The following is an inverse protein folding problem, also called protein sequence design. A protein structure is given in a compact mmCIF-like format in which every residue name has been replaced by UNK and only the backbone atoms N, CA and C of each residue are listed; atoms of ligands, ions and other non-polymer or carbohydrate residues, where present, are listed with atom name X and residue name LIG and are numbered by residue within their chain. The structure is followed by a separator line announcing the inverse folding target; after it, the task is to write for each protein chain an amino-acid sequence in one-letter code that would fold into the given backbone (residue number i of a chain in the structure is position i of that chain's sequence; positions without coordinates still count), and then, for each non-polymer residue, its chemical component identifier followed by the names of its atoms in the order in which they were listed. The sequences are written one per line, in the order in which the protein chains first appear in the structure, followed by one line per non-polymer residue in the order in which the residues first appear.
data_IF_441586807385
#
_entry.id   IF_441586807385
#
_cell.length_a   1.000
_cell.length_b   1.000
_cell.length_c   1.000
_cell.angle_alpha   90.00
_cell.angle_beta   90.00
_cell.angle_gamma   90.00
#
_symmetry.space_group_name_H-M   'P 1'
#
loop_
_entity.id
_entity.type
_entity.pdbx_description
1 polymer ?
#
# COMPACT_ATOMS: atom_id res chain seq x y z
N UNK A 1 -25.39 -30.54 14.95
CA UNK A 1 -25.95 -29.23 14.64
C UNK A 1 -26.10 -29.12 13.08
N UNK A 2 -26.68 -29.84 12.56
CA UNK A 2 -26.69 -30.07 10.89
C UNK A 2 -28.01 -30.17 10.42
N UNK A 3 -29.01 -28.67 10.15
CA UNK A 3 -30.28 -28.63 9.71
C UNK A 3 -30.99 -27.65 10.19
N UNK A 4 -30.64 -26.42 9.48
CA UNK A 4 -31.54 -25.43 9.37
C UNK A 4 -30.80 -24.38 8.66
N UNK A 5 -30.12 -24.65 7.25
CA UNK A 5 -29.68 -23.61 6.40
C UNK A 5 -29.72 -23.99 4.58
N UNK A 6 -30.90 -24.22 4.72
CA UNK A 6 -31.79 -24.66 3.65
C UNK A 6 -33.22 -24.14 3.76
N UNK A 7 -33.18 -22.92 3.42
CA UNK A 7 -34.19 -22.25 3.30
C UNK A 7 -34.15 -20.54 2.53
N UNK A 8 -34.08 -20.89 0.97
CA UNK A 8 -34.00 -19.56 0.21
C UNK A 8 -34.75 -18.18 0.53
N UNK A 9 -34.30 -17.02 0.22
CA UNK A 9 -34.74 -15.62 0.51
C UNK A 9 -33.41 -14.98 1.20
N UNK A 10 -32.95 -14.04 0.63
CA UNK A 10 -32.01 -13.14 1.41
C UNK A 10 -32.33 -12.65 2.59
N UNK A 11 -32.31 -13.41 3.59
CA UNK A 11 -32.63 -12.59 4.94
C UNK A 11 -31.36 -12.14 6.00
N UNK A 12 -31.06 -11.46 6.08
CA UNK A 12 -30.26 -10.81 7.52
C UNK A 12 -30.87 -11.66 8.77
N UNK A 13 -30.27 -12.71 8.88
CA UNK A 13 -29.98 -12.93 10.08
C UNK A 13 -29.50 -12.26 11.20
N UNK A 14 -30.24 -11.42 11.63
CA UNK A 14 -29.42 -10.96 12.72
C UNK A 14 -28.85 -11.77 13.91
N UNK A 15 -27.61 -11.63 14.36
CA UNK A 15 -27.10 -12.70 14.76
C UNK A 15 -26.93 -11.92 16.39
N UNK A 16 -27.80 -12.62 17.17
CA UNK A 16 -27.50 -12.86 18.68
C UNK A 16 -27.05 -13.32 19.62
N UNK A 17 -25.44 -13.31 19.54
CA UNK A 17 -24.69 -14.62 20.94
C UNK A 17 -25.18 -14.19 21.93
N UNK A 18 -25.33 -16.11 22.49
CA UNK A 18 -25.33 -16.25 23.83
C UNK A 18 -24.01 -15.41 24.75
N UNK A 19 -24.42 -14.44 25.35
CA UNK A 19 -22.98 -14.43 26.14
C UNK A 19 -23.08 -15.33 27.70
N UNK A 20 -22.24 -15.95 27.64
CA UNK A 20 -21.87 -16.88 28.75
C UNK A 20 -20.75 -16.41 29.86
N UNK A 21 -21.36 -16.74 30.75
CA UNK A 21 -20.47 -16.15 32.24
C UNK A 21 -18.93 -16.62 32.01
N UNK A 22 -18.26 -15.65 32.57
CA UNK A 22 -16.75 -15.83 32.55
C UNK A 22 -16.05 -16.58 33.73
N UNK A 23 -16.02 -18.05 32.98
CA UNK A 23 -15.52 -19.08 34.25
C UNK A 23 -14.32 -19.48 33.57
N UNK A 24 -13.16 -19.77 34.43
CA UNK A 24 -11.94 -19.91 34.66
C UNK A 24 -12.29 -21.40 33.16
N UNK A 25 -11.18 -21.66 33.10
CA UNK A 25 -11.33 -22.37 32.33
C UNK A 25 -9.54 -23.32 32.11
N UNK A 26 -9.16 -25.14 31.70
CA UNK A 26 -8.25 -25.20 31.81
C UNK A 26 -7.60 -25.32 30.29
N UNK A 27 -8.69 -25.21 29.27
CA UNK A 27 -8.21 -24.73 27.78
C UNK A 27 -7.48 -23.73 27.52
N UNK A 28 -6.77 -24.09 26.88
CA UNK A 28 -5.24 -23.13 26.24
C UNK A 28 -6.32 -21.67 25.57
N UNK A 29 -5.83 -20.57 25.89
CA UNK A 29 -6.36 -19.12 25.57
C UNK A 29 -5.81 -19.33 24.06
N UNK A 30 -6.70 -18.90 23.20
CA UNK A 30 -7.03 -18.19 22.18
C UNK A 30 -8.46 -18.98 21.69
N UNK A 31 -8.20 -18.56 20.28
CA UNK A 31 -9.50 -19.22 19.55
C UNK A 31 -9.25 -19.51 17.94
N UNK A 32 -9.49 -20.79 17.89
CA UNK A 32 -9.22 -21.54 16.10
C UNK A 32 -10.77 -21.27 15.50
N UNK A 33 -10.48 -20.89 14.49
CA UNK A 33 -11.04 -20.65 13.11
C UNK A 33 -10.77 -21.16 12.33
N UNK A 34 -11.71 -22.46 11.53
CA UNK A 34 -11.41 -23.87 10.66
C UNK A 34 -12.33 -23.55 9.84
N UNK A 35 -12.20 -22.30 8.17
CA UNK A 35 -13.17 -22.22 7.50
C UNK A 35 -12.67 -23.69 6.18
N UNK A 36 -13.92 -24.25 5.57
CA UNK A 36 -13.71 -25.38 4.86
C UNK A 36 -14.55 -24.73 3.59
N UNK A 37 -14.42 -25.75 2.56
CA UNK A 37 -15.54 -25.55 1.30
C UNK A 37 -15.03 -24.33 0.61
N UNK A 38 -13.71 -23.56 0.51
CA UNK A 38 -13.38 -22.69 -0.28
C UNK A 38 -13.96 -23.03 -1.94
N UNK A 39 -14.92 -22.01 -2.11
CA UNK A 39 -15.16 -21.57 -3.61
C UNK A 39 -13.61 -21.24 -4.28
N UNK A 40 -12.63 -21.91 -4.61
CA UNK A 40 -11.49 -21.44 -4.94
C UNK A 40 -10.91 -22.76 -5.87
N UNK A 41 -10.27 -22.58 -7.11
CA UNK A 41 -10.13 -23.25 -8.34
C UNK A 41 -8.35 -23.29 -7.61
N UNK A 42 -7.65 -22.12 -7.73
CA UNK A 42 -6.02 -22.13 -7.03
C UNK A 42 -5.73 -21.99 -5.64
N UNK A 43 -4.74 -22.70 -4.76
CA UNK A 43 -4.47 -22.45 -3.97
C UNK A 43 -3.59 -20.87 -3.88
N UNK A 44 -3.70 -20.10 -2.72
CA UNK A 44 -2.69 -19.01 -2.86
C UNK A 44 -1.18 -19.02 -2.99
N UNK A 45 -0.43 -18.64 -3.65
CA UNK A 45 0.97 -18.71 -3.36
C UNK A 45 1.46 -18.08 -1.77
N UNK A 46 1.70 -19.11 -1.07
CA UNK A 46 2.41 -18.50 0.30
C UNK A 46 3.03 -16.89 0.20
N UNK A 47 3.70 -17.06 -0.72
CA UNK A 47 4.62 -15.90 -0.31
C UNK A 47 3.97 -14.86 -1.18
N UNK A 48 3.03 -15.15 -1.71
CA UNK A 48 2.17 -13.71 -1.65
C UNK A 48 1.08 -12.86 -0.68
N UNK A 49 0.88 -14.31 -0.35
CA UNK A 49 0.15 -14.03 0.88
C UNK A 49 0.67 -12.81 2.41
N UNK A 50 1.97 -14.03 2.61
CA UNK A 50 2.86 -13.18 3.38
C UNK A 50 2.66 -11.33 3.24
N UNK A 51 3.61 -11.50 1.79
CA UNK A 51 3.62 -10.25 1.09
C UNK A 51 2.42 -9.20 1.37
N UNK A 52 0.54 -9.64 1.33
CA UNK A 52 -0.41 -9.05 0.81
C UNK A 52 -0.98 -8.45 2.66
N UNK A 53 -0.36 -9.64 3.78
CA UNK A 53 -0.43 -9.66 4.85
C UNK A 53 0.44 -8.17 5.30
N UNK A 54 1.11 -8.55 5.09
CA UNK A 54 2.43 -7.45 5.54
C UNK A 54 2.21 -6.25 5.05
N UNK A 55 1.90 -5.73 4.00
CA UNK A 55 0.94 -4.57 3.36
C UNK A 55 -0.37 -4.19 3.94
N UNK A 56 -1.11 -5.20 4.48
CA UNK A 56 -2.27 -5.03 4.81
C UNK A 56 -2.46 -4.00 6.25
N UNK A 57 -1.72 -4.54 7.03
CA UNK A 57 -0.93 -4.62 8.40
C UNK A 57 0.47 -4.41 8.60
N UNK A 58 0.53 -3.04 9.22
CA UNK A 58 1.71 -2.56 9.67
C UNK A 58 2.42 -3.34 10.84
N UNK A 59 1.53 -3.00 11.70
CA UNK A 59 1.56 -3.79 13.09
C UNK A 59 1.95 -5.61 13.26
N UNK A 60 2.12 -6.03 11.56
CA UNK A 60 3.06 -7.46 11.97
C UNK A 60 4.06 -7.23 11.73
N UNK A 61 4.61 -8.32 12.99
CA UNK A 61 6.19 -8.24 12.87
C UNK A 61 6.26 -7.39 14.51
N UNK A 62 5.83 -6.28 14.66
CA UNK A 62 5.97 -5.23 16.05
C UNK A 62 5.56 -6.08 17.29
N UNK A 63 4.22 -5.70 17.47
CA UNK A 63 3.15 -6.12 18.36
C UNK A 63 2.05 -7.52 18.14
N UNK A 64 2.58 -7.96 17.29
CA UNK A 64 1.42 -9.01 16.97
C UNK A 64 2.52 -9.76 15.54
N UNK A 65 2.76 -11.15 15.87
CA UNK A 65 3.28 -12.06 14.96
C UNK A 65 2.12 -13.04 14.61
N UNK A 66 2.53 -13.13 13.05
CA UNK A 66 1.58 -13.61 11.84
C UNK A 66 2.67 -14.85 11.31
N UNK A 67 2.08 -15.78 11.28
CA UNK A 67 2.48 -17.01 10.72
C UNK A 67 1.42 -17.02 9.27
N UNK A 68 2.11 -17.49 8.13
CA UNK A 68 1.63 -18.61 6.90
C UNK A 68 2.70 -19.68 6.67
N UNK A 69 1.88 -21.10 6.75
CA UNK A 69 2.52 -21.94 6.72
C UNK A 69 3.92 -22.04 7.46
N UNK A 70 3.71 -21.74 9.02
CA UNK A 70 4.60 -22.15 9.92
C UNK A 70 6.22 -20.85 9.43
N UNK A 71 6.07 -20.08 8.45
CA UNK A 71 7.09 -18.96 8.17
C UNK A 71 6.21 -17.35 8.87
N UNK A 72 7.18 -16.76 9.38
CA UNK A 72 6.64 -15.38 10.04
C UNK A 72 6.19 -14.16 8.63
N UNK A 73 5.61 -13.85 8.70
CA UNK A 73 5.58 -12.45 8.31
C UNK A 73 5.77 -11.45 8.92
N UNK A 74 7.45 -10.81 7.97
CA UNK A 74 7.96 -10.04 8.85
C UNK A 74 7.76 -8.27 8.30
N UNK A 75 8.57 -7.20 8.20
CA UNK A 75 8.06 -5.96 7.73
C UNK A 75 8.71 -5.53 6.69
N UNK A 76 9.19 -6.77 6.46
CA UNK A 76 10.68 -6.79 5.06
C UNK A 76 10.49 -7.09 4.03
N UNK A 77 8.97 -8.00 4.27
CA UNK A 77 7.97 -8.26 3.19
C UNK A 77 6.96 -6.90 2.64
N UNK A 78 7.04 -5.89 3.77
CA UNK A 78 6.95 -4.40 3.16
C UNK A 78 7.64 -3.82 1.96
N UNK A 79 8.82 -4.36 1.81
CA UNK A 79 10.05 -3.37 1.84
C UNK A 79 9.75 -2.84 0.04
N UNK A 80 9.27 -2.17 -0.21
CA UNK A 80 8.78 -1.06 -1.17
C UNK A 80 9.53 0.06 -1.50
N UNK A 81 9.75 0.45 -0.31
CA UNK A 81 9.95 1.64 0.19
C UNK A 81 11.70 2.19 -0.28
N UNK A 82 12.72 0.78 0.59
CA UNK A 82 13.51 0.61 -0.47
C UNK A 82 14.20 0.36 -1.74
N UNK A 83 12.84 -0.45 -3.05
CA UNK A 83 13.57 -0.48 -3.82
C UNK A 83 13.16 1.07 -4.60
N UNK A 84 12.36 1.91 -4.07
CA UNK A 84 12.40 3.08 -4.91
C UNK A 84 13.56 4.27 -4.99
N UNK A 85 13.42 4.41 -6.63
CA UNK A 85 14.91 4.67 -6.99
C UNK A 85 13.86 6.79 -6.28
N UNK A 86 12.88 7.36 -6.48
CA UNK A 86 12.51 8.49 -6.29
C UNK A 86 11.55 8.69 -5.01
N UNK A 87 11.75 9.02 -3.76
CA UNK A 87 11.00 9.13 -2.99
C UNK A 87 10.99 10.17 -1.93
N UNK A 88 9.50 10.38 -1.52
CA UNK A 88 9.30 11.66 -0.45
C UNK A 88 9.16 10.85 0.42
N UNK A 89 9.72 11.53 1.97
CA UNK A 89 8.99 10.98 3.00
C UNK A 89 8.72 11.34 4.10
N UNK A 90 7.36 11.57 4.61
CA UNK A 90 6.85 12.61 6.01
C UNK A 90 7.27 12.20 6.71
N UNK A 91 7.31 12.69 8.14
CA UNK A 91 7.50 12.19 9.22
C UNK A 91 6.98 13.26 10.25
N UNK A 92 5.50 12.97 11.02
CA UNK A 92 4.71 13.83 11.46
C UNK A 92 4.63 15.22 10.71
N UNK A 93 4.64 15.14 9.46
CA UNK A 93 4.05 16.98 8.74
C UNK A 93 2.41 16.57 9.38
N UNK A 94 2.19 18.25 9.41
CA UNK A 94 0.90 18.66 9.63
C UNK A 94 0.60 18.76 8.24
N UNK A 95 -0.73 18.51 8.31
CA UNK A 95 -1.62 18.69 6.84
C UNK A 95 -2.58 19.40 6.94
N UNK A 96 -3.38 19.96 8.05
CA UNK A 96 -3.94 20.36 8.65
C UNK A 96 -4.47 21.82 9.96
N UNK A 97 -5.05 22.60 9.91
CA UNK A 97 -5.14 23.96 10.59
C UNK A 97 -5.07 23.54 11.88
N UNK A 98 -5.92 21.88 12.12
CA UNK A 98 -6.43 21.51 13.17
C UNK A 98 -5.13 20.79 13.80
N UNK A 99 -3.77 20.59 13.28
CA UNK A 99 -2.76 19.96 13.73
C UNK A 99 -2.70 18.23 13.06
N UNK A 100 -4.00 17.96 12.43
CA UNK A 100 -3.62 16.80 12.09
C UNK A 100 -2.12 16.61 11.45
N UNK A 101 -1.74 15.35 11.58
CA UNK A 101 -0.37 14.96 11.12
C UNK A 101 -0.52 13.96 10.59
N UNK A 102 0.64 13.27 9.63
CA UNK A 102 0.88 12.14 8.89
C UNK A 102 2.53 11.56 8.90
N UNK A 103 2.70 10.49 8.75
CA UNK A 103 3.90 9.95 8.51
C UNK A 103 3.68 9.11 7.23
N UNK A 104 4.84 8.61 6.61
CA UNK A 104 4.93 7.33 5.56
C UNK A 104 5.28 8.24 4.24
N UNK A 105 5.60 7.69 3.50
CA UNK A 105 6.61 7.97 1.84
C UNK A 105 5.67 7.42 0.39
N UNK A 106 5.62 8.04 -0.36
CA UNK A 106 5.47 7.65 -1.78
C UNK A 106 6.11 8.14 -2.53
N UNK A 107 6.49 7.05 -3.60
CA UNK A 107 8.01 7.05 -4.75
C UNK A 107 7.68 6.26 -5.67
N UNK A 108 8.45 6.29 -6.57
CA UNK A 108 8.34 5.28 -7.85
C UNK A 108 9.79 3.89 -7.81
N UNK A 109 9.12 3.54 -8.14
CA UNK A 109 10.00 2.27 -8.79
C UNK A 109 10.82 2.09 -10.14
N UNK A 110 11.93 1.19 -9.92
CA UNK A 110 12.81 1.72 -11.15
C UNK A 110 11.65 0.93 -12.39
N UNK A 111 11.13 0.05 -12.11
CA UNK A 111 10.64 -0.38 -13.32
C UNK A 111 8.74 -0.47 -12.67
N UNK A 112 8.16 -0.95 -13.47
CA UNK A 112 6.34 -0.44 -13.11
C UNK A 112 6.02 -1.46 -12.75
N UNK A 113 5.21 -1.03 -11.61
CA UNK A 113 4.95 -2.21 -10.69
C UNK A 113 4.14 -3.09 -10.80
N UNK A 114 4.97 -4.09 -10.43
CA UNK A 114 4.77 -5.85 -10.82
C UNK A 114 3.61 -6.20 -10.52
N UNK A 115 2.91 -7.10 -11.36
CA UNK A 115 1.39 -7.88 -11.23
C UNK A 115 1.07 -7.92 -9.67
N UNK A 116 1.93 -8.54 -8.84
CA UNK A 116 1.89 -9.34 -7.48
C UNK A 116 1.88 -7.83 -6.70
N UNK A 117 2.33 -6.48 -6.84
CA UNK A 117 1.98 -4.92 -6.20
C UNK A 117 0.85 -4.51 -6.47
N UNK A 118 -0.28 -3.85 -5.77
CA UNK A 118 -1.18 -2.75 -6.00
C UNK A 118 -0.10 -1.77 -6.04
N UNK A 119 -0.38 -0.77 -7.15
CA UNK A 119 -0.37 0.59 -7.57
C UNK A 119 -0.19 1.81 -6.43
N UNK A 120 -0.23 2.67 -6.53
CA UNK A 120 -0.27 3.33 -6.26
C UNK A 120 -0.27 4.22 -4.47
N UNK A 121 -1.09 4.88 -3.72
CA UNK A 121 -0.64 5.02 -1.99
C UNK A 121 -1.76 4.68 -1.21
N UNK A 122 -1.20 3.72 -0.64
CA UNK A 122 -2.23 3.21 0.18
C UNK A 122 -1.98 4.31 1.46
N UNK A 123 -3.53 4.10 2.26
CA UNK A 123 -3.45 5.00 3.66
C UNK A 123 -4.03 3.85 4.79
N UNK A 124 -2.81 4.09 5.68
CA UNK A 124 -2.90 3.02 7.13
C UNK A 124 -3.38 4.38 8.18
N UNK A 125 -4.27 3.45 9.01
CA UNK A 125 -4.62 4.14 10.59
C UNK A 125 -4.62 2.85 11.38
N UNK A 126 -3.97 3.11 12.53
CA UNK A 126 -3.13 2.46 13.87
C UNK A 126 -2.95 1.21 13.13
N UNK A 127 -2.40 1.18 12.03
CA UNK A 127 -1.26 0.23 11.32
C UNK A 127 -2.05 -0.88 10.46
N UNK A 128 -2.95 -0.53 10.46
CA UNK A 128 -4.03 -1.01 9.38
C UNK A 128 -4.46 -0.47 8.19
N UNK A 129 -4.50 -0.83 7.28
CA UNK A 129 -4.55 -0.52 5.75
C UNK A 129 -6.45 -0.17 6.12
N UNK A 130 -6.82 1.33 5.41
CA UNK A 130 -8.30 1.68 5.40
C UNK A 130 -8.20 2.21 3.96
N UNK A 131 -7.47 2.63 3.73
CA UNK A 131 -7.14 2.93 2.02
C UNK A 131 -6.45 2.08 0.92
N UNK A 132 -7.02 1.57 0.04
CA UNK A 132 -5.98 0.06 -0.48
C UNK A 132 -5.27 1.34 -1.61
N UNK A 133 -4.00 0.85 -2.22
CA UNK A 133 -3.03 1.82 -3.16
C UNK A 133 -4.13 2.21 -4.22
N UNK A 134 -4.62 3.76 -4.58
CA UNK A 134 -4.96 4.09 -5.46
C UNK A 134 -4.02 5.21 -6.02
N UNK A 135 -4.21 6.12 -7.27
CA UNK A 135 -3.63 7.39 -8.15
C UNK A 135 -4.35 8.51 -7.15
N UNK A 136 -5.64 8.80 -6.43
CA UNK A 136 -6.15 9.37 -6.04
C UNK A 136 -6.50 10.60 -7.20
N UNK A 137 -7.40 9.97 -8.51
CA UNK A 137 -7.60 10.52 -9.20
C UNK A 137 -7.04 11.37 -10.48
N UNK A 138 -5.39 11.27 -9.44
CA UNK A 138 -4.26 12.42 -10.49
C UNK A 138 -4.62 10.89 -11.97
N UNK A 139 -4.32 12.67 -12.95
CA UNK A 139 -4.57 12.18 -14.24
C UNK A 139 -3.89 12.94 -14.99
N UNK A 140 -3.10 14.04 -14.24
CA UNK A 140 -2.56 15.39 -15.30
C UNK A 140 -0.81 14.85 -15.59
N UNK A 141 -0.80 15.98 -16.67
CA UNK A 141 1.10 15.30 -17.34
C UNK A 141 0.66 14.61 -18.79
N UNK A 142 -0.26 14.94 -19.46
CA UNK A 142 -0.32 14.01 -20.58
C UNK A 142 0.21 12.68 -20.32
N UNK A 143 0.74 12.20 -22.27
CA UNK A 143 0.91 10.68 -21.85
C UNK A 143 2.24 9.99 -20.73
N UNK A 144 3.21 11.16 -20.47
CA UNK A 144 4.35 11.07 -19.27
C UNK A 144 4.12 10.98 -18.16
N UNK A 145 3.12 11.69 -17.71
CA UNK A 145 2.70 12.06 -16.17
C UNK A 145 1.92 10.53 -16.18
N UNK A 146 0.73 9.79 -17.41
CA UNK A 146 0.42 8.62 -17.21
C UNK A 146 1.21 7.36 -16.71
N UNK A 147 2.38 7.82 -17.82
CA UNK A 147 3.22 6.57 -17.72
C UNK A 147 3.72 6.30 -15.93
N UNK A 148 3.96 7.30 -15.10
CA UNK A 148 5.17 8.02 -14.01
C UNK A 148 3.90 7.04 -12.98
N UNK A 149 2.92 7.30 -13.11
CA UNK A 149 1.77 6.40 -12.44
C UNK A 149 1.72 4.66 -12.20
N UNK A 150 2.46 3.87 -13.56
CA UNK A 150 2.76 3.04 -13.53
C UNK A 150 3.77 2.38 -12.43
N UNK A 151 4.40 3.28 -11.84
CA UNK A 151 5.82 2.98 -10.73
C UNK A 151 5.29 3.42 -9.93
N UNK A 152 4.30 4.15 -9.59
CA UNK A 152 4.08 5.34 -8.25
C UNK A 152 3.63 3.71 -6.92
N UNK A 153 4.13 3.86 -5.72
CA UNK A 153 3.73 3.18 -5.03
C UNK A 153 4.31 4.25 -3.70
N UNK A 154 2.91 3.59 -2.46
CA UNK A 154 3.37 4.62 -1.54
C UNK A 154 2.53 4.29 -0.39
N UNK A 155 2.96 4.61 0.84
CA UNK A 155 2.34 4.22 2.28
C UNK A 155 1.65 5.64 3.17
N UNK A 156 0.96 5.84 3.60
CA UNK A 156 0.67 7.33 4.32
C UNK A 156 0.11 6.69 5.43
N UNK A 157 0.42 6.72 6.74
CA UNK A 157 0.05 6.99 8.20
C UNK A 157 -0.76 8.34 8.65
N UNK A 158 -2.51 8.01 9.19
CA UNK A 158 -2.99 9.00 9.56
C UNK A 158 -4.00 7.95 10.46
N UNK A 159 -3.50 8.53 11.92
CA UNK A 159 -4.24 7.94 12.70
C UNK A 159 -5.68 8.37 12.97
N UNK A 160 -5.93 9.42 12.91
CA UNK A 160 -6.82 10.70 13.13
C UNK A 160 -8.19 10.24 11.98
N UNK A 161 -8.04 9.74 11.11
CA UNK A 161 -9.44 8.63 10.47
C UNK A 161 -10.04 7.65 11.51
N UNK A 162 -9.31 7.23 12.35
CA UNK A 162 -10.05 6.23 13.11
C UNK A 162 -10.59 6.94 14.71
N UNK A 163 -9.90 8.46 14.93
CA UNK A 163 -10.15 8.73 16.29
C UNK A 163 -11.54 8.89 16.55
N UNK A 164 -11.47 10.44 16.78
CA UNK A 164 -12.85 11.00 16.82
C UNK A 164 -14.35 10.50 16.02
N UNK A 165 -14.22 10.83 14.80
CA UNK A 165 -15.16 10.11 13.33
C UNK A 165 -14.97 9.17 12.84
N UNK A 166 -15.21 8.05 12.79
CA UNK A 166 -15.37 7.17 11.79
C UNK A 166 -15.77 7.77 10.31
N UNK A 167 -14.40 7.44 9.96
CA UNK A 167 -14.04 8.48 8.92
C UNK A 167 -13.76 7.23 7.64
N UNK A 168 -14.02 5.57 7.86
CA UNK A 168 -13.97 4.60 7.46
C UNK A 168 -14.99 3.77 6.80
N UNK A 169 -15.54 3.44 5.37
CA UNK A 169 -16.51 2.75 5.06
C UNK A 169 -16.71 1.73 6.09
N UNK A 170 -17.86 0.85 6.14
CA UNK A 170 -18.54 -0.20 7.21
C UNK A 170 -17.71 -1.72 6.46
N UNK A 171 -17.01 -1.64 5.87
CA UNK A 171 -16.19 -2.85 5.27
C UNK A 171 -14.20 -2.23 5.02
N UNK A 172 -14.61 -1.04 5.88
CA UNK A 172 -13.27 -1.25 6.65
C UNK A 172 -11.32 -0.95 4.97
N UNK A 173 -12.10 -0.70 4.33
CA UNK A 173 -10.84 -0.97 3.19
C UNK A 173 -10.81 0.73 2.22
N UNK A 174 -12.00 1.73 2.54
CA UNK A 174 -11.80 2.83 1.69
C UNK A 174 -12.49 4.05 3.01
N UNK A 175 -11.74 5.32 2.71
CA UNK A 175 -12.25 6.14 3.12
C UNK A 175 -13.01 7.19 2.77
N UNK A 176 -13.85 7.78 3.53
CA UNK A 176 -14.85 8.76 3.34
C UNK A 176 -14.42 10.21 3.15
N UNK A 177 -13.86 10.56 1.91
CA UNK A 177 -12.88 11.44 1.43
C UNK A 177 -14.02 12.73 1.69
N UNK A 178 -15.56 12.85 1.47
CA UNK A 178 -15.85 13.89 1.50
C UNK A 178 -15.80 14.51 2.61
N UNK A 179 -15.43 14.08 3.71
CA UNK A 179 -15.45 15.00 5.05
C UNK A 179 -13.98 15.02 5.81
N UNK A 180 -14.20 16.27 6.23
CA UNK A 180 -13.00 16.30 7.09
C UNK A 180 -12.75 15.31 8.36
N UNK A 181 -11.36 15.27 8.89
CA UNK A 181 -10.46 16.25 8.33
C UNK A 181 -9.98 15.24 6.89
N UNK A 182 -10.25 14.44 6.28
CA UNK A 182 -10.13 13.24 5.31
C UNK A 182 -10.05 14.34 3.79
N UNK A 183 -10.51 15.36 3.54
CA UNK A 183 -10.48 15.96 2.41
C UNK A 183 -9.06 16.61 2.22
N UNK A 184 -8.61 17.26 3.23
CA UNK A 184 -7.23 17.59 3.85
C UNK A 184 -5.96 16.31 3.21
N UNK A 185 -6.13 15.25 3.86
CA UNK A 185 -5.22 14.05 3.60
C UNK A 185 -5.83 14.43 1.88
N UNK A 186 -6.81 13.96 1.56
CA UNK A 186 -6.94 13.98 0.29
C UNK A 186 -5.79 14.79 -1.16
N UNK A 187 -6.05 16.24 -0.73
CA UNK A 187 -5.63 17.20 -1.37
C UNK A 187 -4.11 17.23 -0.91
N UNK A 188 -3.68 17.14 -0.18
CA UNK A 188 -1.78 16.90 0.26
C UNK A 188 -1.30 15.42 -0.52
N UNK A 189 -1.98 14.57 -0.41
CA UNK A 189 -1.29 12.96 -1.03
C UNK A 189 -1.58 13.74 -3.28
N UNK A 190 -2.85 14.23 -3.27
CA UNK A 190 -2.83 14.45 -4.44
C UNK A 190 -1.77 15.58 -4.96
N UNK A 191 -1.49 16.79 -4.40
CA UNK A 191 -0.64 17.46 -4.56
C UNK A 191 0.95 16.52 -4.59
N UNK A 192 1.43 15.81 -3.52
CA UNK A 192 2.18 15.22 -3.86
C UNK A 192 2.65 14.05 -4.87
N UNK A 193 1.62 13.21 -5.32
CA UNK A 193 1.50 12.56 -6.36
C UNK A 193 1.65 13.66 -7.59
N UNK A 194 1.18 14.74 -7.86
CA UNK A 194 1.38 15.72 -8.84
C UNK A 194 2.95 15.69 -8.96
N UNK A 195 3.23 16.11 -7.98
CA UNK A 195 4.94 16.35 -7.76
C UNK A 195 5.76 15.85 -8.52
N UNK A 196 6.03 14.46 -7.44
CA UNK A 196 6.33 13.48 -7.81
C UNK A 196 6.36 13.04 -9.94
N UNK A 197 5.27 13.31 -10.43
CA UNK A 197 5.01 12.95 -11.61
C UNK A 197 5.47 13.65 -12.23
N UNK A 198 5.62 14.90 -12.07
CA UNK A 198 6.04 15.73 -12.73
C UNK A 198 7.32 15.74 -13.04
N UNK A 199 8.32 15.68 -11.92
CA UNK A 199 10.01 15.79 -11.99
C UNK A 199 10.38 13.94 -12.34
N UNK A 200 9.62 13.23 -12.61
CA UNK A 200 10.07 12.05 -13.22
C UNK A 200 10.56 11.59 -14.12
N UNK A 201 9.95 12.72 -15.57
CA UNK A 201 10.41 12.20 -16.82
C UNK A 201 11.92 12.76 -16.93
N UNK A 202 12.32 13.80 -16.57
CA UNK A 202 13.19 14.58 -16.39
C UNK A 202 14.00 14.10 -15.66
N UNK A 203 14.48 13.44 -14.42
CA UNK A 203 15.08 12.36 -13.65
C UNK A 203 15.46 10.99 -14.25
N UNK A 204 14.40 10.59 -14.74
CA UNK A 204 14.61 9.46 -15.51
C UNK A 204 15.54 9.05 -16.94
N UNK A 205 15.62 10.69 -17.07
CA UNK A 205 16.20 10.84 -18.70
C UNK A 205 17.73 10.72 -18.06
N UNK A 206 17.94 11.19 -16.99
CA UNK A 206 19.49 11.19 -16.39
C UNK A 206 20.07 9.72 -15.74
N UNK A 207 18.84 9.39 -15.47
CA UNK A 207 19.35 8.11 -15.33
C UNK A 207 19.38 6.98 -16.62
N UNK A 208 18.81 7.01 -17.65
CA UNK A 208 18.87 6.63 -18.66
C UNK A 208 20.34 7.02 -19.41
N UNK A 209 20.64 8.20 -19.53
CA UNK A 209 21.61 8.78 -19.77
C UNK A 209 23.37 8.31 -18.95
N UNK A 210 22.77 8.33 -18.14
CA UNK A 210 24.02 7.85 -16.88
C UNK A 210 24.51 5.89 -17.17
N UNK A 211 23.19 5.54 -17.15
CA UNK A 211 23.05 3.89 -17.46
C UNK A 211 23.95 3.82 -18.90
N UNK A 212 23.53 4.32 -19.83
CA UNK A 212 24.08 4.40 -20.98
C UNK A 212 25.35 4.51 -21.47
N UNK A 213 25.47 5.61 -20.49
CA UNK A 213 27.31 6.02 -20.61
C UNK A 213 28.30 4.98 -19.87
N UNK A 214 27.92 4.83 -19.01
CA UNK A 214 28.30 3.47 -18.26
C UNK A 214 28.46 1.73 -19.49
N UNK A 215 27.49 2.22 -20.21
CA UNK A 215 27.45 0.41 -21.12
C UNK A 215 29.01 0.37 -21.67
N UNK A 216 29.42 -0.86 -21.48
CA UNK A 216 30.77 -0.83 -22.44
C UNK A 216 30.41 -0.79 -24.12
N UNK A 217 29.24 -1.08 -24.51
CA UNK A 217 29.17 -0.77 -25.81
C UNK A 217 28.98 0.94 -26.37
N UNK A 218 28.66 1.53 -25.38
CA UNK A 218 27.90 2.67 -25.53
C UNK A 218 30.09 4.06 -25.24
N UNK A 219 31.20 3.46 -24.51
CA UNK A 219 32.37 3.69 -24.48
C UNK A 219 32.71 3.59 -25.82
N UNK A 220 32.54 1.90 -26.28
CA UNK A 220 33.55 1.83 -27.80
C UNK A 220 33.03 2.66 -28.84
N UNK A 221 31.60 3.25 -28.59
CA UNK A 221 31.43 4.20 -30.02
C UNK A 221 31.67 5.98 -29.19
N UNK A 222 32.01 6.06 -28.26
CA UNK A 222 32.39 7.62 -27.74
C UNK A 222 34.00 7.48 -27.84
N UNK A 223 34.91 6.60 -27.82
CA UNK A 223 35.87 6.54 -27.15
C UNK A 223 37.09 6.89 -28.85
N UNK A 224 36.55 6.96 -29.83
CA UNK A 224 36.93 7.24 -31.37
C UNK A 224 36.67 8.60 -31.83
N UNK A 225 35.79 9.04 -30.69
CA UNK A 225 35.06 10.44 -31.05
C UNK A 225 35.87 11.99 -30.33
N UNK A 226 35.84 13.24 -31.17
CA UNK A 226 37.13 14.01 -30.74
C UNK A 226 36.17 15.25 -29.24
N UNK A 227 37.05 15.12 -28.51
CA UNK A 227 36.84 15.90 -27.53
C UNK A 227 35.98 16.94 -27.11
N UNK A 228 35.28 17.55 -28.53
CA UNK A 228 34.00 18.35 -28.72
C UNK A 228 32.75 17.60 -29.07
N UNK A 229 32.84 16.26 -29.24
CA UNK A 229 31.68 15.59 -29.39
C UNK A 229 31.61 14.56 -28.75
N UNK A 230 32.25 14.36 -27.91
CA UNK A 230 32.31 14.17 -26.51
C UNK A 230 31.05 14.90 -25.28
N UNK A 231 31.00 15.87 -25.57
CA UNK A 231 30.42 16.99 -24.15
C UNK A 231 29.44 17.73 -24.85
N UNK A 232 28.72 17.24 -26.19
CA UNK A 232 27.34 17.60 -26.34
C UNK A 232 26.21 16.43 -26.19
#
# INVERSE_FOLDING_TARGET
MQREAEAGGDTTTTYHPRVISEETTNESSGTRILLTEFDREQRPVAKHVRQRLARRFSVVGDNFDVEVNGEMVTGDERNLKSRCEFKRTFNDEIISEEGHSISGWIGTLPKPTPDDVEGGVAVMARGKTVQKPISFGVAEGGTRGQMALQYLVGEIHADFLDEDEDLIATHRSEVLWEKEPATDLHDFIVNEIKEICSQWPERRREEQMEELRTEESYQQYIQPLDERERNC
#
